data_IF_507450481788
#
_entry.id   IF_507450481788
#
_cell.length_a   1.000
_cell.length_b   1.000
_cell.length_c   1.000
_cell.angle_alpha   90.00
_cell.angle_beta   90.00
_cell.angle_gamma   90.00
#
_symmetry.space_group_name_H-M   'P 1'
#
loop_
_entity.id
_entity.type
_entity.pdbx_description
1 polymer ?
#
# COMPACT_ATOMS: atom_id res chain seq x y z
N UNK A 1 -12.64 -7.94 2.22
CA UNK A 1 -11.77 -6.84 1.36
C UNK A 1 -10.39 -7.40 0.92
N UNK A 2 -10.13 -7.13 -0.67
CA UNK A 2 -8.82 -7.79 -0.94
C UNK A 2 -8.03 -6.60 -1.74
N UNK A 3 -6.70 -6.77 -0.72
CA UNK A 3 -6.11 -5.94 -1.20
C UNK A 3 -4.54 -6.28 -1.65
N UNK A 4 -4.55 -5.37 -2.78
CA UNK A 4 -2.91 -5.59 -3.60
C UNK A 4 -2.18 -4.47 -3.39
N UNK A 5 -0.80 -4.86 -3.01
CA UNK A 5 0.01 -3.89 -2.89
C UNK A 5 1.13 -4.23 -4.19
N UNK A 6 1.45 -3.15 -5.41
CA UNK A 6 2.74 -3.80 -6.19
C UNK A 6 3.38 -2.23 -6.20
N UNK A 7 5.11 -2.48 -6.45
CA UNK A 7 5.58 -1.60 -6.91
C UNK A 7 5.93 -1.88 -7.87
N UNK A 8 5.53 -0.94 -8.70
CA UNK A 8 4.87 -1.42 -11.11
C UNK A 8 6.50 -0.57 -11.18
N UNK A 9 7.34 0.25 -10.63
CA UNK A 9 8.66 0.53 -11.80
C UNK A 9 8.17 1.70 -12.36
N UNK A 10 6.88 2.27 -12.57
CA UNK A 10 6.52 3.36 -13.51
C UNK A 10 6.59 2.64 -14.98
N UNK A 11 5.64 1.20 -14.29
CA UNK A 11 5.46 0.02 -15.85
C UNK A 11 7.02 -0.04 -16.52
N UNK A 12 8.06 0.34 -16.04
CA UNK A 12 8.95 0.25 -17.01
C UNK A 12 9.88 -1.74 -17.52
N UNK A 13 8.65 -2.25 -16.37
CA UNK A 13 9.10 -3.40 -16.93
C UNK A 13 10.06 -4.09 -15.42
N UNK A 14 10.61 -5.35 -15.56
CA UNK A 14 11.86 -5.86 -14.71
C UNK A 14 13.10 -5.60 -15.21
N UNK A 15 13.10 -5.56 -16.18
CA UNK A 15 14.59 -4.60 -16.73
C UNK A 15 14.43 -3.26 -17.04
N UNK A 16 14.71 -2.45 -16.81
CA UNK A 16 14.81 -0.86 -17.18
C UNK A 16 14.85 -0.62 -18.73
N UNK A 17 13.55 -0.44 -18.96
CA UNK A 17 13.52 -0.35 -20.83
C UNK A 17 12.92 1.45 -20.63
N UNK A 18 13.49 2.47 -20.62
CA UNK A 18 13.15 4.00 -21.04
C UNK A 18 12.43 4.41 -21.79
N UNK A 19 11.51 3.15 -22.78
CA UNK A 19 10.85 4.03 -23.77
C UNK A 19 9.46 3.76 -23.76
N UNK A 20 8.80 5.32 -23.61
CA UNK A 20 7.70 5.37 -23.68
C UNK A 20 6.08 3.70 -24.20
N UNK A 21 6.58 3.03 -25.45
CA UNK A 21 5.68 2.29 -25.89
C UNK A 21 6.15 1.44 -25.09
N UNK A 22 7.16 0.91 -24.44
CA UNK A 22 7.63 -0.14 -23.78
C UNK A 22 6.71 -0.16 -22.36
N UNK A 23 6.94 1.02 -22.03
CA UNK A 23 6.21 1.37 -20.79
C UNK A 23 4.66 1.39 -20.71
N UNK A 24 3.93 1.71 -21.93
CA UNK A 24 2.14 1.80 -22.54
C UNK A 24 1.54 0.75 -22.02
N UNK A 25 2.53 -0.44 -23.13
CA UNK A 25 2.06 -1.83 -23.14
C UNK A 25 2.58 -2.88 -22.00
N UNK A 26 3.54 -2.40 -20.84
CA UNK A 26 3.53 -3.32 -19.79
C UNK A 26 2.44 -2.62 -18.85
N UNK A 27 1.88 -1.16 -18.68
CA UNK A 27 0.69 -0.71 -17.97
C UNK A 27 -0.49 -1.12 -18.32
N UNK A 28 -0.71 -1.45 -19.67
CA UNK A 28 -1.94 -2.87 -20.17
C UNK A 28 -2.05 -3.51 -19.71
N UNK A 29 -0.76 -4.61 -19.57
CA UNK A 29 -0.48 -6.12 -18.91
C UNK A 29 -0.80 -5.85 -16.98
N UNK A 30 -0.41 -5.11 -16.68
CA UNK A 30 -0.32 -4.34 -14.96
C UNK A 30 -2.16 -4.46 -15.17
N UNK A 31 -3.21 -3.46 -15.76
CA UNK A 31 -4.27 -3.32 -16.11
C UNK A 31 -5.04 -4.53 -16.14
N UNK A 32 -4.89 -5.88 -16.96
CA UNK A 32 -5.30 -6.43 -17.08
C UNK A 32 -4.79 -7.31 -16.30
N UNK A 33 -4.11 -7.80 -15.37
CA UNK A 33 -3.96 -8.86 -14.31
C UNK A 33 -4.71 -7.59 -13.51
N UNK A 34 -4.53 -6.36 -12.49
CA UNK A 34 -5.43 -5.95 -12.12
C UNK A 34 -6.90 -6.24 -12.09
N UNK A 35 -7.70 -5.96 -13.50
CA UNK A 35 -9.02 -6.79 -13.64
C UNK A 35 -9.04 -8.11 -13.01
N UNK A 36 -8.42 -9.06 -13.72
CA UNK A 36 -8.43 -10.29 -13.23
C UNK A 36 -8.38 -10.85 -12.12
N UNK A 37 -8.09 -10.15 -11.27
CA UNK A 37 -7.78 -10.18 -9.68
C UNK A 37 -9.26 -9.40 -9.01
N UNK A 38 -9.78 -8.38 -9.27
CA UNK A 38 -11.12 -7.62 -8.92
C UNK A 38 -10.31 -7.04 -7.54
N UNK A 39 -9.65 -6.50 -6.98
CA UNK A 39 -9.20 -6.16 -5.84
C UNK A 39 -10.35 -4.64 -5.29
N UNK A 40 -10.45 -5.06 -4.29
CA UNK A 40 -11.23 -3.89 -4.08
C UNK A 40 -10.22 -2.78 -3.47
N UNK A 41 -9.42 -2.87 -3.15
CA UNK A 41 -8.25 -1.69 -2.86
C UNK A 41 -6.90 -1.96 -3.61
N UNK A 42 -6.13 -1.17 -4.01
CA UNK A 42 -4.66 -1.32 -4.72
C UNK A 42 -3.76 0.09 -4.11
N UNK A 43 -2.91 -0.51 -3.43
CA UNK A 43 -1.33 0.44 -2.93
C UNK A 43 -0.15 0.22 -4.44
N UNK A 44 -0.52 1.45 -4.80
CA UNK A 44 0.45 1.32 -5.93
C UNK A 44 1.86 2.51 -5.46
N UNK A 45 3.00 1.83 -5.98
CA UNK A 45 4.17 2.08 -5.13
C UNK A 45 4.96 2.75 -6.77
N UNK A 46 5.69 3.57 -6.90
CA UNK A 46 6.46 4.23 -8.27
C UNK A 46 5.52 3.91 -9.26
N UNK A 47 4.62 5.49 -9.35
CA UNK A 47 3.72 5.27 -9.99
C UNK A 47 4.27 6.86 -10.79
N UNK A 48 4.29 6.97 -12.51
CA UNK A 48 4.21 8.02 -12.67
C UNK A 48 3.36 9.19 -13.53
N UNK A 49 2.84 10.01 -12.93
CA UNK A 49 2.33 11.46 -13.28
C UNK A 49 2.62 12.03 -14.67
N UNK A 50 2.48 11.48 -16.11
CA UNK A 50 2.33 12.44 -16.95
C UNK A 50 4.14 12.49 -17.35
N UNK A 51 4.94 12.26 -17.22
CA UNK A 51 6.66 12.53 -17.82
C UNK A 51 6.61 11.47 -18.66
N UNK A 52 7.88 12.43 -19.58
CA UNK A 52 8.23 11.63 -21.07
C UNK A 52 8.00 10.34 -20.41
N UNK A 53 8.65 9.53 -20.23
CA UNK A 53 8.86 7.94 -19.68
C UNK A 53 7.59 7.01 -19.79
N UNK A 54 6.20 8.04 -19.14
CA UNK A 54 4.97 7.18 -19.85
C UNK A 54 3.97 7.91 -20.81
N UNK A 55 5.19 8.69 -21.76
CA UNK A 55 4.77 9.06 -22.78
C UNK A 55 3.50 10.79 -22.52
N UNK A 56 3.57 11.36 -21.46
CA UNK A 56 2.58 12.04 -20.55
C UNK A 56 1.57 11.51 -20.18
N UNK A 57 1.27 10.13 -19.79
CA UNK A 57 0.04 9.35 -19.36
C UNK A 57 0.10 9.53 -17.75
N UNK A 58 -1.06 9.76 -17.49
CA UNK A 58 -1.14 9.58 -15.61
C UNK A 58 -1.52 8.05 -15.23
N UNK A 59 -0.60 7.12 -15.04
CA UNK A 59 -0.80 5.56 -14.55
C UNK A 59 -1.38 5.57 -13.84
N UNK A 60 -1.93 6.14 -12.81
CA UNK A 60 -3.01 5.84 -11.55
C UNK A 60 -4.30 6.57 -12.55
N UNK A 61 -4.44 7.46 -12.98
CA UNK A 61 -6.02 7.76 -13.49
C UNK A 61 -6.02 6.55 -14.35
N UNK A 62 -5.27 6.01 -15.22
CA UNK A 62 -5.80 5.31 -16.29
C UNK A 62 -6.29 3.55 -15.58
N UNK A 63 -5.15 3.10 -15.00
CA UNK A 63 -5.76 1.89 -13.84
C UNK A 63 -6.87 2.52 -13.34
N UNK A 64 -7.12 3.50 -12.04
CA UNK A 64 -8.48 3.73 -11.61
C UNK A 64 -9.75 3.40 -12.98
N UNK A 65 -9.68 4.30 -13.78
CA UNK A 65 -10.51 4.21 -14.76
C UNK A 65 -10.72 3.29 -15.58
N UNK A 66 -9.74 2.33 -15.99
CA UNK A 66 -9.71 0.90 -16.02
C UNK A 66 -11.05 -0.46 -15.28
N UNK A 67 -10.36 -0.02 -13.83
CA UNK A 67 -11.07 -0.49 -12.87
C UNK A 67 -12.24 -0.04 -12.38
N UNK A 68 -13.09 1.12 -12.59
CA UNK A 68 -13.85 1.92 -12.28
C UNK A 68 -14.00 2.54 -10.68
N UNK A 69 -12.39 2.45 -10.09
CA UNK A 69 -12.40 3.08 -8.91
C UNK A 69 -11.86 4.28 -8.56
N UNK A 70 -12.62 4.58 -7.51
CA UNK A 70 -11.99 6.20 -7.14
C UNK A 70 -10.07 6.12 -6.89
N UNK A 71 -9.57 7.25 -7.14
CA UNK A 71 -8.18 7.43 -6.89
C UNK A 71 -7.68 8.31 -5.94
N UNK A 72 -5.93 8.14 -5.51
CA UNK A 72 -5.96 8.83 -4.57
C UNK A 72 -4.49 9.11 -4.82
N UNK A 73 -3.80 9.63 -5.14
CA UNK A 73 -2.51 10.26 -5.80
C UNK A 73 -1.84 11.25 -5.23
N UNK A 74 -0.27 11.21 -4.95
CA UNK A 74 0.34 12.45 -4.62
C UNK A 74 1.70 11.85 -5.04
N UNK A 75 2.79 12.82 -5.51
CA UNK A 75 4.44 13.10 -6.01
C UNK A 75 5.20 13.07 -4.80
N UNK A 76 5.71 11.98 -4.53
CA UNK A 76 7.12 11.50 -3.69
C UNK A 76 7.60 13.25 -2.89
N UNK A 77 7.85 14.38 -3.42
CA UNK A 77 8.22 15.62 -2.98
C UNK A 77 7.25 16.83 -2.74
N UNK A 78 7.43 17.11 -0.98
CA UNK A 78 6.87 18.25 -0.82
C UNK A 78 6.77 19.31 -1.59
N UNK A 79 5.92 20.27 -1.85
CA UNK A 79 6.52 21.73 -2.48
C UNK A 79 7.43 22.78 -2.44
N UNK A 80 8.13 22.43 -1.30
CA UNK A 80 9.32 22.85 -0.72
C UNK A 80 10.88 22.27 -1.19
N UNK A 81 10.56 20.85 -1.86
CA UNK A 81 11.49 19.96 -2.11
C UNK A 81 12.85 20.56 -3.60
N UNK A 82 14.20 20.82 -3.21
CA UNK A 82 14.68 21.08 -4.17
C UNK A 82 14.24 20.30 -5.40
N UNK A 83 14.52 18.56 -5.46
CA UNK A 83 14.32 17.04 -6.27
C UNK A 83 12.87 17.76 -7.23
N UNK A 84 11.70 18.66 -6.72
CA UNK A 84 10.45 19.18 -7.32
C UNK A 84 10.90 19.62 -8.55
N UNK A 85 12.36 20.89 -8.79
CA UNK A 85 13.02 21.38 -9.88
C UNK A 85 13.50 20.36 -11.32
N UNK A 86 13.55 18.94 -10.42
CA UNK A 86 14.00 17.84 -12.25
C UNK A 86 12.48 17.36 -12.06
N UNK A 87 12.33 17.40 -13.60
CA UNK A 87 11.02 17.11 -14.13
C UNK A 87 10.88 15.67 -14.05
N UNK A 88 11.81 15.01 -14.33
CA UNK A 88 10.96 13.36 -14.71
C UNK A 88 10.53 13.44 -12.57
N UNK A 89 11.52 13.61 -11.94
CA UNK A 89 11.60 13.03 -10.30
C UNK A 89 10.32 13.61 -9.95
N UNK A 90 9.69 15.18 -10.26
CA UNK A 90 8.39 15.70 -9.98
C UNK A 90 7.24 15.45 -9.91
N UNK A 91 6.81 14.00 -10.93
CA UNK A 91 6.13 13.13 -11.81
C UNK A 91 5.62 11.82 -11.02
N UNK A 92 6.99 11.57 -10.34
CA UNK A 92 6.59 10.37 -9.57
C UNK A 92 6.41 10.04 -8.35
N UNK A 93 5.06 9.47 -7.91
CA UNK A 93 4.41 8.85 -6.57
C UNK A 93 4.04 7.71 -6.28
N UNK A 94 2.81 7.63 -5.63
CA UNK A 94 2.53 6.55 -4.99
C UNK A 94 1.25 7.23 -4.93
N UNK A 95 -0.04 5.78 -5.46
CA UNK A 95 -1.70 5.80 -5.59
C UNK A 95 -2.64 4.92 -4.77
N UNK A 96 -3.34 5.33 -4.38
CA UNK A 96 -4.66 4.76 -4.05
C UNK A 96 -5.22 3.97 -5.05
N UNK A 97 -5.74 3.26 -5.82
CA UNK A 97 -7.05 2.79 -6.15
C UNK A 97 -7.96 2.06 -5.32
N UNK A 98 -9.29 2.73 -4.95
CA UNK A 98 -10.31 1.79 -4.22
C UNK A 98 -11.62 1.84 -4.98
N UNK A 99 -12.29 0.74 -4.58
CA UNK A 99 -13.63 0.27 -5.02
C UNK A 99 -14.90 1.23 -3.91
N UNK A 100 -14.22 1.29 -3.17
CA UNK A 100 -14.86 2.47 -1.73
C UNK A 100 -15.04 3.72 -1.71
N UNK A 101 -15.57 4.45 -1.16
CA UNK A 101 -15.73 5.78 -1.02
C UNK A 101 -14.71 6.01 -0.11
N UNK A 102 -13.46 7.17 -0.52
CA UNK A 102 -12.55 7.18 0.78
C UNK A 102 -13.13 8.55 1.44
N UNK A 103 -13.03 8.71 2.64
CA UNK A 103 -13.68 9.38 3.88
C UNK A 103 -12.87 10.69 3.61
N UNK A 104 -12.01 10.36 4.12
CA UNK A 104 -10.79 11.27 4.10
C UNK A 104 -9.59 11.08 3.51
N UNK A 105 -8.67 11.90 2.75
CA UNK A 105 -7.07 11.65 2.45
C UNK A 105 -6.15 12.73 3.25
N UNK A 106 -5.46 12.33 3.73
CA UNK A 106 -4.06 12.71 3.98
C UNK A 106 -2.78 12.45 3.60
N UNK A 107 -2.39 13.34 2.94
CA UNK A 107 -1.07 13.45 2.41
C UNK A 107 0.19 13.79 3.79
N UNK A 108 1.06 12.77 4.38
CA UNK A 108 2.40 12.95 5.15
C UNK A 108 3.82 13.03 4.55
N UNK A 109 4.50 13.87 4.87
CA UNK A 109 6.08 13.87 4.47
C UNK A 109 7.17 13.83 5.20
N UNK A 110 7.59 12.62 5.50
CA UNK A 110 9.01 12.69 5.97
C UNK A 110 10.09 13.81 6.27
N UNK A 111 10.69 13.64 7.41
CA UNK A 111 11.67 14.81 7.54
C UNK A 111 12.85 14.91 6.54
N UNK A 112 12.90 13.58 6.49
CA UNK A 112 14.31 13.22 5.47
C UNK A 112 14.55 11.55 4.76
N UNK A 113 14.87 11.75 3.74
CA UNK A 113 15.04 10.87 2.82
C UNK A 113 14.21 11.39 1.29
N UNK A 114 15.06 10.66 0.33
CA UNK A 114 14.73 10.59 -0.82
C UNK A 114 13.22 10.10 -1.58
N UNK A 115 12.85 9.28 -0.48
CA UNK A 115 11.13 8.79 -0.50
C UNK A 115 10.44 8.86 0.09
N UNK A 116 9.55 10.59 0.81
CA UNK A 116 9.25 11.08 1.92
C UNK A 116 7.29 11.11 2.24
N UNK A 117 6.85 10.68 0.48
CA UNK A 117 5.49 10.41 0.78
C UNK A 117 5.12 9.16 1.57
N UNK A 118 3.89 9.55 2.62
CA UNK A 118 3.08 8.72 3.01
C UNK A 118 1.64 8.85 2.82
N UNK A 119 0.67 8.39 1.79
CA UNK A 119 -0.18 8.55 1.89
C UNK A 119 -1.68 7.74 2.46
N UNK A 120 -2.12 8.59 3.79
CA UNK A 120 -3.28 7.78 4.49
C UNK A 120 -4.98 7.95 3.80
N UNK A 121 -5.49 7.21 3.69
CA UNK A 121 -6.48 7.20 3.25
C UNK A 121 -7.84 6.70 4.44
N UNK A 122 -8.72 6.91 4.81
CA UNK A 122 -9.94 6.60 5.79
C UNK A 122 -11.44 6.10 5.02
N UNK A 123 -10.97 4.53 5.05
CA UNK A 123 -12.12 3.93 4.50
C UNK A 123 -13.15 4.13 5.61
N UNK A 124 -14.75 2.81 5.36
CA UNK A 124 -15.65 3.23 6.16
C UNK A 124 -15.22 2.44 7.54
N UNK A 125 -14.62 1.53 7.66
CA UNK A 125 -14.23 1.26 9.17
C UNK A 125 -12.56 0.14 8.95
N UNK A 126 -11.61 1.13 8.42
CA UNK A 126 -10.09 1.11 8.35
C UNK A 126 -9.06 2.34 7.84
N UNK A 127 -7.87 2.46 8.21
CA UNK A 127 -7.71 3.69 8.03
C UNK A 127 -5.82 2.40 6.93
N UNK A 128 -5.53 2.96 6.06
CA UNK A 128 -4.52 2.23 5.00
C UNK A 128 -3.64 3.63 4.74
N UNK A 129 -2.71 3.10 5.26
CA UNK A 129 -1.24 3.79 4.71
C UNK A 129 -0.06 3.19 3.89
N UNK A 130 0.60 4.32 2.99
CA UNK A 130 0.50 3.92 1.66
C UNK A 130 2.50 4.11 2.10
N UNK A 131 3.28 3.71 2.05
CA UNK A 131 4.41 3.84 2.43
C UNK A 131 5.33 3.62 0.69
N UNK A 132 6.41 4.41 0.81
CA UNK A 132 7.83 4.08 0.20
C UNK A 132 9.33 4.32 0.87
N UNK A 133 9.61 3.66 2.10
CA UNK A 133 10.79 4.20 2.33
C UNK A 133 12.03 3.62 1.82
N UNK A 134 13.10 4.92 2.49
CA UNK A 134 14.25 5.17 1.85
C UNK A 134 15.63 4.37 2.04
N UNK A 135 16.32 3.73 0.83
CA UNK A 135 17.74 2.66 0.66
C UNK A 135 18.37 2.83 2.15
N UNK A 136 18.56 3.87 2.25
CA UNK A 136 19.78 4.74 3.27
C UNK A 136 19.04 4.11 4.97
N UNK A 137 20.08 3.60 5.98
CA UNK A 137 19.13 3.15 6.96
C UNK A 137 18.95 4.19 8.02
N UNK A 138 19.28 5.37 7.94
CA UNK A 138 19.99 5.76 8.62
C UNK A 138 18.09 6.92 8.89
N UNK A 139 18.02 7.56 7.24
CA UNK A 139 16.39 7.89 6.98
C UNK A 139 15.44 6.97 6.92
N UNK A 140 15.86 5.74 6.67
CA UNK A 140 14.51 4.76 7.06
C UNK A 140 14.31 4.68 8.67
N UNK A 141 15.35 4.70 9.53
CA UNK A 141 15.02 4.87 10.55
C UNK A 141 13.70 5.96 11.12
N UNK A 142 14.34 7.33 10.71
CA UNK A 142 13.92 8.55 10.87
C UNK A 142 12.15 8.37 10.33
N UNK A 143 12.09 7.62 9.46
CA UNK A 143 10.90 7.55 8.45
C UNK A 143 9.82 6.34 9.54
N UNK A 144 10.60 5.43 9.81
CA UNK A 144 10.04 4.64 11.01
C UNK A 144 9.59 5.56 12.25
N UNK A 145 10.58 6.13 12.51
CA UNK A 145 9.65 6.74 13.73
C UNK A 145 8.71 7.86 13.50
N UNK A 146 8.19 8.53 12.43
CA UNK A 146 7.40 9.57 11.96
C UNK A 146 5.94 8.48 11.52
N UNK A 147 6.15 7.69 11.49
CA UNK A 147 5.41 6.44 10.91
C UNK A 147 4.79 5.46 12.18
N UNK A 148 5.92 4.96 13.21
CA UNK A 148 5.28 5.31 14.63
C UNK A 148 4.39 5.67 15.09
N UNK A 149 4.57 7.46 15.35
CA UNK A 149 3.82 8.29 15.58
C UNK A 149 1.94 8.15 14.72
N UNK A 150 2.01 8.64 13.26
CA UNK A 150 1.25 8.19 12.89
C UNK A 150 0.08 6.67 13.22
N UNK A 151 0.46 5.32 13.30
CA UNK A 151 -0.40 4.65 13.76
C UNK A 151 -0.61 4.90 15.07
N UNK A 152 0.40 5.17 15.75
CA UNK A 152 -0.21 5.44 17.57
C UNK A 152 -1.30 6.52 17.59
N UNK A 153 -1.74 7.21 16.82
CA UNK A 153 -2.77 8.04 16.60
C UNK A 153 -3.84 7.37 15.85
N UNK A 154 -3.80 6.58 15.01
CA UNK A 154 -5.14 5.65 14.29
C UNK A 154 -6.11 5.42 14.85
N UNK A 155 -7.59 6.15 14.63
CA UNK A 155 -8.51 6.05 15.83
C UNK A 155 -9.25 4.34 14.93
N UNK A 156 -9.43 4.05 14.32
CA UNK A 156 -9.57 3.11 13.55
C UNK A 156 -8.43 2.00 13.36
N UNK A 157 -8.74 0.60 12.98
CA UNK A 157 -8.13 -0.70 12.62
C UNK A 157 -7.14 0.34 11.41
N UNK A 158 -5.75 -0.17 11.71
CA UNK A 158 -5.17 0.03 10.13
C UNK A 158 -4.32 -1.05 9.53
N UNK A 159 -4.07 -0.91 8.21
CA UNK A 159 -2.72 -1.01 7.90
C UNK A 159 -1.52 -0.12 7.30
N UNK A 160 -0.30 -0.78 7.40
CA UNK A 160 0.82 0.05 6.95
C UNK A 160 0.91 -1.17 5.74
N UNK A 161 1.02 -0.40 4.42
CA UNK A 161 1.41 -0.60 3.20
C UNK A 161 2.49 -0.39 2.78
N UNK A 162 3.55 -1.00 1.95
CA UNK A 162 4.66 -0.28 1.13
C UNK A 162 5.33 -1.10 0.77
N UNK A 163 6.77 -0.64 0.10
CA UNK A 163 7.97 -0.85 -0.03
C UNK A 163 8.85 -0.58 1.44
N UNK A 164 9.53 -0.97 2.11
CA UNK A 164 10.05 -0.83 2.91
C UNK A 164 11.65 -0.77 3.07
N UNK A 165 11.76 -1.47 1.82
CA UNK A 165 13.65 -1.16 1.43
C UNK A 165 14.66 -2.03 2.17
N UNK A 166 14.03 -3.28 3.13
CA UNK A 166 14.86 -3.81 3.93
C UNK A 166 15.98 -4.79 3.41
N UNK A 167 16.79 -4.17 2.71
CA UNK A 167 17.85 -4.42 2.14
C UNK A 167 18.97 -5.59 2.46
N UNK A 168 18.96 -5.08 4.12
CA UNK A 168 20.00 -5.53 4.82
C UNK A 168 19.42 -6.70 6.19
N UNK A 169 17.96 -6.81 6.27
CA UNK A 169 17.85 -7.85 6.94
C UNK A 169 16.65 -6.71 7.77
N UNK A 170 15.49 -7.50 8.89
CA UNK A 170 14.44 -7.56 8.68
C UNK A 170 14.45 -6.43 10.35
N UNK A 171 16.20 -6.45 11.14
CA UNK A 171 15.92 -6.02 12.13
C UNK A 171 14.99 -4.70 12.62
N UNK A 172 15.39 -4.07 11.74
CA UNK A 172 14.60 -2.26 11.79
C UNK A 172 12.89 -2.73 11.62
N UNK A 173 12.62 -3.73 11.26
CA UNK A 173 11.00 -4.05 11.21
C UNK A 173 10.54 -4.85 12.23
N UNK A 174 11.38 -5.89 12.95
CA UNK A 174 11.34 -5.98 13.79
C UNK A 174 11.02 -5.02 15.56
N UNK A 175 11.51 -3.96 15.39
CA UNK A 175 11.40 -3.42 16.51
C UNK A 175 10.68 -2.53 16.40
N UNK A 176 10.19 -1.94 15.59
CA UNK A 176 9.26 -1.80 14.81
C UNK A 176 7.73 -1.74 14.85
N UNK A 177 7.76 -2.87 15.02
CA UNK A 177 6.49 -4.22 15.31
C UNK A 177 6.14 -4.36 16.41
N UNK A 178 7.56 -4.01 17.45
CA UNK A 178 7.31 -4.57 18.59
C UNK A 178 6.77 -2.96 19.13
N UNK A 179 7.02 -1.89 18.90
CA UNK A 179 6.93 -0.68 19.06
C UNK A 179 5.55 -0.28 19.10
N UNK A 180 4.98 -0.35 17.56
CA UNK A 180 3.59 -0.30 17.29
C UNK A 180 2.53 -1.63 17.68
N UNK A 181 2.94 -2.57 17.63
CA UNK A 181 1.94 -4.16 17.89
C UNK A 181 1.44 -4.23 17.08
N UNK A 182 1.75 -4.24 15.68
CA UNK A 182 1.79 -4.09 14.53
C UNK A 182 1.92 -5.40 14.45
N UNK A 183 1.38 -6.17 13.40
CA UNK A 183 1.83 -7.88 13.28
C UNK A 183 2.07 -7.62 11.64
N UNK A 184 2.87 -8.27 11.00
CA UNK A 184 2.68 -8.81 9.36
C UNK A 184 2.41 -9.46 8.85
N UNK A 185 1.15 -9.68 8.06
CA UNK A 185 0.83 -10.63 7.13
C UNK A 185 1.44 -11.53 6.37
N UNK A 186 2.33 -11.48 6.19
CA UNK A 186 3.53 -12.29 5.57
C UNK A 186 3.92 -12.94 6.66
N UNK A 187 3.72 -13.85 6.90
CA UNK A 187 4.25 -15.07 7.57
C UNK A 187 4.77 -16.09 7.42
N UNK A 188 4.65 -16.23 6.07
CA UNK A 188 5.07 -17.22 5.20
C UNK A 188 7.02 -16.72 5.16
N UNK A 189 7.20 -15.23 5.01
CA UNK A 189 8.03 -14.66 4.44
C UNK A 189 8.74 -14.95 3.16
N UNK A 190 7.06 -14.88 2.24
CA UNK A 190 7.29 -15.20 1.16
C UNK A 190 8.34 -13.69 -0.01
N UNK A 191 9.30 -14.06 -0.58
CA UNK A 191 9.82 -12.74 -1.36
C UNK A 191 9.05 -12.45 -2.46
N UNK A 192 9.20 -10.91 -2.66
CA UNK A 192 8.64 -9.85 -3.61
C UNK A 192 10.01 -9.70 -4.12
N UNK A 193 11.27 -9.73 -4.13
CA UNK A 193 12.34 -8.91 -4.97
C UNK A 193 13.67 -10.15 -4.89
N UNK A 194 14.41 -9.86 -6.22
CA UNK A 194 13.98 -9.20 -7.53
C UNK A 194 12.81 -10.41 -8.20
N UNK A 195 11.89 -9.73 -8.75
CA UNK A 195 11.12 -10.51 -9.09
C UNK A 195 11.16 -11.80 -10.17
N UNK A 196 12.27 -11.69 -10.83
CA UNK A 196 13.24 -12.81 -11.90
C UNK A 196 13.36 -13.86 -10.80
N UNK A 197 14.05 -13.43 -9.58
CA UNK A 197 14.32 -14.61 -8.79
C UNK A 197 14.27 -14.30 -7.42
N UNK A 198 13.07 -13.98 -7.11
CA UNK A 198 12.85 -13.61 -5.39
C UNK A 198 13.59 -14.06 -4.41
N UNK A 199 14.42 -13.56 -3.63
CA UNK A 199 15.10 -14.11 -2.42
C UNK A 199 15.04 -12.87 -1.26
N UNK A 200 14.29 -11.42 -1.33
CA UNK A 200 13.81 -10.59 -0.34
C UNK A 200 12.82 -10.05 -0.36
N UNK A 201 12.64 -9.84 1.09
CA UNK A 201 11.07 -9.61 1.58
C UNK A 201 11.10 -8.10 1.47
N UNK A 202 10.73 -7.48 0.44
CA UNK A 202 10.95 -5.62 0.28
C UNK A 202 9.77 -4.73 1.17
N UNK A 203 8.28 -5.84 0.40
CA UNK A 203 6.92 -5.37 0.70
C UNK A 203 6.13 -6.15 1.76
N UNK A 204 5.98 -4.92 2.67
CA UNK A 204 5.32 -5.24 3.86
C UNK A 204 3.86 -4.74 3.44
N UNK A 205 2.91 -5.83 4.13
CA UNK A 205 1.55 -5.16 4.61
C UNK A 205 1.02 -5.51 5.93
N UNK A 206 1.64 -4.94 6.75
CA UNK A 206 1.60 -4.53 8.40
C UNK A 206 0.14 -4.00 9.33
N UNK A 207 -0.52 -4.99 9.86
CA UNK A 207 -1.82 -4.88 10.48
C UNK A 207 -2.29 -4.68 12.13
N UNK A 208 -2.89 -3.57 12.30
CA UNK A 208 -3.29 -3.68 13.61
C UNK A 208 -4.36 -4.45 14.38
N UNK A 209 -4.40 -5.00 15.86
CA UNK A 209 -5.63 -5.75 16.01
C UNK A 209 -6.76 -5.13 15.45
N UNK A 210 -7.90 -5.80 15.55
CA UNK A 210 -9.39 -5.40 14.55
C UNK A 210 -8.64 -5.96 13.24
N UNK A 211 -8.17 -6.09 12.53
CA UNK A 211 -7.72 -6.68 11.45
C UNK A 211 -7.54 -8.32 11.31
N UNK A 212 -8.04 -9.31 10.53
CA UNK A 212 -8.11 -10.44 10.33
C UNK A 212 -7.10 -10.85 9.04
N UNK A 213 -6.39 -11.31 8.71
CA UNK A 213 -6.02 -11.49 7.76
C UNK A 213 -6.32 -13.19 7.44
N UNK A 214 -7.20 -13.23 6.15
CA UNK A 214 -7.67 -14.23 5.65
C UNK A 214 -6.71 -15.22 4.05
N UNK A 215 -5.85 -14.56 3.92
CA UNK A 215 -5.03 -14.74 2.80
C UNK A 215 -3.93 -14.06 2.72
N UNK A 216 -2.74 -14.92 1.99
CA UNK A 216 -1.35 -13.75 1.97
C UNK A 216 -0.72 -14.65 0.43
N UNK A 217 -0.75 -13.90 -0.67
CA UNK A 217 0.10 -14.54 -1.66
C UNK A 217 1.05 -13.53 -2.33
N UNK A 218 2.33 -14.06 -2.87
CA UNK A 218 2.78 -13.19 -4.47
C UNK A 218 2.73 -14.14 -5.45
N UNK A 219 1.71 -13.05 -6.05
CA UNK A 219 1.52 -13.34 -7.51
C UNK A 219 2.81 -13.43 -8.61
N UNK A 220 2.98 -14.52 -9.14
CA UNK A 220 4.12 -14.63 -9.71
C UNK A 220 4.14 -13.99 -11.06
N UNK A 221 3.69 -12.77 -11.66
CA UNK A 221 3.36 -12.32 -12.79
C UNK A 221 4.91 -10.85 -12.37
N UNK A 222 5.40 -10.97 -13.49
CA UNK A 222 6.81 -9.86 -13.68
C UNK A 222 6.80 -8.92 -14.67
N UNK A 223 5.83 -8.10 -14.45
CA UNK A 223 5.68 -6.62 -14.91
C UNK A 223 6.43 -5.96 -14.33
N UNK A 224 7.20 -5.85 -13.07
CA UNK A 224 8.05 -5.03 -12.55
C UNK A 224 9.59 -6.05 -11.99
N UNK A 225 10.22 -5.56 -11.55
CA UNK A 225 11.63 -5.73 -10.56
C UNK A 225 10.84 -6.27 -9.01
N UNK A 226 9.82 -6.12 -8.72
CA UNK A 226 9.07 -6.54 -7.72
C UNK A 226 8.14 -7.60 -7.89
N UNK A 227 7.41 -8.40 -7.01
CA UNK A 227 6.23 -9.15 -6.91
C UNK A 227 4.94 -8.67 -6.39
N UNK A 228 4.27 -8.62 -6.97
CA UNK A 228 2.63 -7.91 -6.49
C UNK A 228 2.50 -8.61 -4.85
N UNK A 229 1.73 -7.95 -4.07
CA UNK A 229 1.62 -8.61 -3.02
C UNK A 229 -0.22 -8.53 -2.61
N UNK A 230 -0.62 -10.09 -2.69
CA UNK A 230 -2.18 -9.91 -2.70
C UNK A 230 -2.58 -10.16 -1.16
N UNK A 231 -3.66 -9.28 -0.41
CA UNK A 231 -3.65 -9.85 0.97
C UNK A 231 -5.76 -9.73 1.16
N UNK A 232 -5.86 -11.09 0.97
CA UNK A 232 -7.22 -11.03 1.65
C UNK A 232 -7.68 -10.77 2.95
N UNK A 233 -8.65 -9.61 3.65
CA UNK A 233 -8.71 -9.83 5.35
C UNK A 233 -9.87 -8.77 5.50
N UNK A 234 -10.41 -9.44 6.86
CA UNK A 234 -11.42 -8.44 7.30
C UNK A 234 -11.49 -7.62 8.31
N UNK A 235 -12.13 -6.72 8.32
CA UNK A 235 -12.05 -5.36 9.54
C UNK A 235 -13.38 -5.81 10.58
N UNK A 236 -12.86 -6.18 11.90
CA UNK A 236 -14.12 -6.72 12.78
C UNK A 236 -14.34 -5.52 13.34
N UNK A 237 -15.85 -4.86 12.73
CA UNK A 237 -16.49 -4.04 13.20
C UNK A 237 -16.64 -4.22 14.79
N UNK A 238 -16.59 -3.53 15.68
CA UNK A 238 -17.12 -3.58 17.03
C UNK A 238 -18.37 -3.32 17.03
N UNK A 239 -19.14 -4.74 17.36
CA UNK A 239 -20.83 -4.34 17.47
C UNK A 239 -21.02 -3.29 18.21
N UNK A 240 -21.37 -1.83 18.61
CA UNK A 240 -22.21 -0.98 19.75
C UNK A 240 -23.48 -1.68 19.97
N UNK A 241 -23.24 -2.37 21.12
CA UNK A 241 -24.16 -3.29 21.39
C UNK A 241 -25.41 -2.19 21.91
N UNK A 242 -25.13 -0.86 21.75
CA UNK A 242 -25.68 0.14 22.88
C UNK A 242 -26.54 0.63 21.75
N UNK A 243 -26.31 1.19 20.87
CA UNK A 243 -27.26 1.63 19.84
C UNK A 243 -28.48 1.19 18.82
N UNK A 244 -28.68 -0.55 19.60
CA UNK A 244 -29.88 -0.73 19.39
C UNK A 244 -29.89 -1.48 17.28
N UNK A 245 -29.25 -1.14 16.49
CA UNK A 245 -28.69 -0.89 15.44
C UNK A 245 -28.36 -2.69 14.71
N UNK A 246 -28.69 -3.37 14.24
CA UNK A 246 -27.94 -4.63 13.35
C UNK A 246 -27.60 -4.11 12.77
N UNK A 247 -26.20 -4.32 12.09
CA UNK A 247 -25.42 -4.87 11.00
C UNK A 247 -26.39 -5.97 10.08
N UNK A 248 -26.64 -5.75 8.66
CA UNK A 248 -27.40 -6.38 7.89
C UNK A 248 -27.15 -7.96 7.54
N UNK A 249 -25.73 -8.07 7.80
CA UNK A 249 -25.22 -9.71 8.22
C UNK A 249 -24.67 -10.23 9.19
N UNK A 250 -25.36 -9.87 10.86
CA UNK A 250 -24.96 -10.93 11.84
C UNK A 250 -25.46 -12.12 11.78
N UNK A 251 -24.73 -13.44 11.93
CA UNK A 251 -24.87 -14.84 11.64
C UNK A 251 -25.25 -15.08 13.34
N UNK A 252 -26.13 -15.99 13.68
CA UNK A 252 -27.06 -16.69 14.70
C UNK A 252 -25.87 -17.00 15.53
N UNK A 253 -24.46 -17.18 15.16
CA UNK A 253 -23.67 -17.70 15.82
C UNK A 253 -23.43 -16.70 17.37
N UNK A 254 -23.09 -15.79 17.01
CA UNK A 254 -22.37 -14.59 18.27
C UNK A 254 -23.93 -14.28 19.55
N UNK A 255 -24.93 -15.06 19.75
CA UNK A 255 -25.91 -15.11 20.87
C UNK A 255 -25.65 -15.55 21.86
N UNK A 256 -24.40 -16.11 21.83
CA UNK A 256 -23.96 -16.86 23.19
C UNK A 256 -22.62 -15.46 23.97
N UNK A 257 -22.10 -14.85 23.21
CA UNK A 257 -21.06 -14.23 23.87
C UNK A 257 -21.47 -12.51 24.52
N UNK A 258 -22.53 -12.34 24.08
CA UNK A 258 -23.19 -10.86 24.51
C UNK A 258 -23.91 -11.41 25.41
N UNK A 259 -24.02 -12.79 26.06
CA UNK A 259 -24.98 -12.69 27.53
C UNK A 259 -23.93 -12.84 29.08
N UNK A 260 -22.81 -12.58 28.52
CA UNK A 260 -21.57 -12.80 29.74
C UNK A 260 -20.65 -11.45 30.03
N UNK A 261 -21.32 -10.72 29.22
CA UNK A 261 -19.96 -9.22 29.42
C UNK A 261 -21.44 -8.05 29.78
N UNK A 262 -22.08 -8.52 30.57
CA UNK A 262 -22.95 -7.75 31.62
C UNK A 262 -22.42 -7.88 32.94
#
# INVERSE_FOLDING_TARGET
MRFLLYNMRYATGPRFHSSAGSSQKNLQRISGFLRDLEPDLVGLIEVDHGSYRSGGLNQAELLANDLGHYHSYSVKYGQDSFWRRIPILRKQGNAFLTRDRIREETFHFFPSGMKRLVIEIELQHVIVYLVHLSLGARARHRQLNTLYHLVRHSRLPCLVAGDFNMLWGEKEIEIFLAATGLRNANRKRLPTYPSSNPRRHLDFVLYSKGIRIRNFTTPDVRFSDHLPVLVDFDVEVAIDCRSGKRPPNCSCKDRMECLFAA
#
